data_IF_068758598655
#
_entry.id   IF_068758598655
#
_cell.length_a   1.000
_cell.length_b   1.000
_cell.length_c   1.000
_cell.angle_alpha   90.00
_cell.angle_beta   90.00
_cell.angle_gamma   90.00
#
_symmetry.space_group_name_H-M   'P 1'
#
loop_
_entity.id
_entity.type
_entity.pdbx_description
1 polymer ?
#
# COMPACT_ATOMS: atom_id res chain seq x y z
N UNK A 1 -25.72 46.86 39.72
CA UNK A 1 -26.06 46.98 38.23
C UNK A 1 -25.34 47.92 37.75
N UNK A 2 -24.29 47.86 37.32
CA UNK A 2 -22.94 48.82 36.74
C UNK A 2 -23.35 48.91 35.67
N UNK A 3 -23.58 50.22 34.58
CA UNK A 3 -23.87 50.86 33.58
C UNK A 3 -22.66 50.40 32.35
N UNK A 4 -22.71 49.63 31.57
CA UNK A 4 -22.11 49.29 30.24
C UNK A 4 -22.99 50.64 30.01
N UNK A 5 -21.61 51.43 29.53
CA UNK A 5 -20.69 52.76 28.37
C UNK A 5 -21.39 51.79 26.80
N UNK A 6 -22.36 52.09 26.44
CA UNK A 6 -22.05 51.66 24.47
C UNK A 6 -21.18 52.55 23.78
N UNK A 7 -20.60 51.93 22.86
CA UNK A 7 -20.15 52.39 21.63
C UNK A 7 -20.56 53.10 21.06
N UNK A 8 -20.19 54.40 19.90
CA UNK A 8 -21.19 54.87 19.11
C UNK A 8 -21.56 54.03 17.38
N UNK A 9 -20.78 52.75 17.56
CA UNK A 9 -21.34 51.92 16.82
C UNK A 9 -21.52 50.23 17.58
N UNK A 10 -22.59 50.32 18.07
CA UNK A 10 -23.58 49.37 18.77
C UNK A 10 -23.68 47.98 18.91
N UNK A 11 -21.92 47.67 18.69
CA UNK A 11 -21.07 46.04 19.13
C UNK A 11 -19.87 46.86 20.35
N UNK A 12 -20.23 46.36 21.50
CA UNK A 12 -19.47 46.12 22.50
C UNK A 12 -18.08 45.25 21.92
N UNK A 13 -16.88 46.64 21.99
CA UNK A 13 -15.67 46.07 21.41
C UNK A 13 -15.50 45.37 22.86
N UNK A 14 -15.30 44.04 23.05
CA UNK A 14 -14.40 43.15 23.77
C UNK A 14 -12.64 42.92 23.89
N UNK A 15 -12.23 43.51 24.83
CA UNK A 15 -10.90 43.65 24.16
C UNK A 15 -10.22 42.50 24.51
N UNK A 16 -10.84 41.22 25.05
CA UNK A 16 -10.00 40.38 25.58
C UNK A 16 -10.85 39.14 24.18
N UNK A 17 -11.54 38.85 23.38
CA UNK A 17 -11.45 38.21 21.86
C UNK A 17 -10.59 37.12 21.38
N UNK A 18 -9.12 37.57 21.97
CA UNK A 18 -8.28 36.63 21.64
C UNK A 18 -8.15 35.44 22.73
N UNK A 19 -9.11 35.65 23.57
CA UNK A 19 -8.55 34.30 24.92
C UNK A 19 -9.54 33.23 24.24
N UNK A 20 -9.48 32.06 24.68
CA UNK A 20 -10.09 30.55 24.39
C UNK A 20 -11.30 31.14 25.36
N UNK A 21 -12.26 31.43 24.37
CA UNK A 21 -13.38 31.29 25.68
C UNK A 21 -14.63 30.29 25.55
N UNK A 22 -14.32 29.36 27.08
CA UNK A 22 -15.20 28.31 26.88
C UNK A 22 -16.57 28.16 27.10
N UNK A 23 -17.25 27.65 26.12
CA UNK A 23 -18.90 27.85 26.09
C UNK A 23 -19.27 26.83 27.05
N UNK A 24 -19.51 27.68 28.38
CA UNK A 24 -20.05 26.56 29.37
C UNK A 24 -21.70 26.15 29.41
N UNK A 25 -22.25 26.28 28.34
CA UNK A 25 -23.49 25.68 27.99
C UNK A 25 -23.10 24.51 26.60
N UNK A 26 -22.02 24.77 26.05
CA UNK A 26 -21.46 23.34 25.50
C UNK A 26 -20.85 22.35 26.29
N UNK A 27 -19.99 22.96 27.33
CA UNK A 27 -19.47 22.37 28.45
C UNK A 27 -20.74 21.07 29.20
N UNK A 28 -21.73 22.16 29.66
CA UNK A 28 -22.40 21.20 30.23
C UNK A 28 -23.64 19.96 29.46
N UNK A 29 -23.87 20.57 28.30
CA UNK A 29 -24.49 19.91 27.22
C UNK A 29 -23.62 18.24 27.33
N UNK A 30 -21.87 18.49 27.07
CA UNK A 30 -21.30 17.49 26.82
C UNK A 30 -21.09 16.58 28.23
N UNK A 31 -21.23 17.60 29.26
CA UNK A 31 -21.29 17.12 30.64
C UNK A 31 -22.17 16.22 30.85
N UNK A 32 -23.69 16.87 30.46
CA UNK A 32 -24.96 15.91 30.37
C UNK A 32 -25.14 14.37 29.85
N UNK A 33 -24.45 14.81 28.74
CA UNK A 33 -24.27 13.63 27.50
C UNK A 33 -23.20 12.61 28.01
N UNK A 34 -22.28 12.79 28.74
CA UNK A 34 -21.32 11.87 29.26
C UNK A 34 -21.81 11.13 30.39
N UNK A 35 -22.19 11.79 31.88
CA UNK A 35 -23.15 11.46 32.12
C UNK A 35 -24.12 10.73 31.92
N UNK A 36 -25.16 10.52 31.05
CA UNK A 36 -25.97 9.91 30.31
C UNK A 36 -25.67 8.53 30.05
N UNK A 37 -24.50 8.33 29.15
CA UNK A 37 -23.88 7.40 28.82
C UNK A 37 -22.95 6.13 30.07
N UNK A 38 -22.76 6.85 30.84
CA UNK A 38 -21.85 6.23 31.87
C UNK A 38 -23.01 5.81 33.17
N UNK A 39 -24.46 6.22 32.89
CA UNK A 39 -25.69 5.98 33.53
C UNK A 39 -26.08 4.65 32.75
N UNK A 40 -26.28 4.31 31.63
CA UNK A 40 -26.34 3.12 30.97
C UNK A 40 -25.38 2.03 31.26
N UNK A 41 -24.09 2.62 30.81
CA UNK A 41 -23.01 1.76 31.33
C UNK A 41 -23.38 1.31 32.23
N UNK A 42 -23.19 1.63 33.44
CA UNK A 42 -23.63 1.07 34.89
C UNK A 42 -24.68 0.50 34.66
N UNK A 43 -25.61 1.06 34.69
CA UNK A 43 -27.34 -0.29 34.30
C UNK A 43 -26.70 -1.59 33.85
N UNK A 44 -26.33 -1.51 32.90
CA UNK A 44 -25.93 -2.89 31.66
C UNK A 44 -24.85 -3.36 33.04
N UNK A 45 -23.45 -2.91 32.93
CA UNK A 45 -22.71 -3.74 34.01
C UNK A 45 -23.64 -4.31 35.41
N UNK A 46 -23.83 -3.62 36.21
CA UNK A 46 -24.98 -3.93 36.82
C UNK A 46 -25.97 -5.33 36.22
N UNK A 47 -26.50 -4.86 35.52
CA UNK A 47 -26.86 -6.01 34.94
C UNK A 47 -26.95 -7.70 34.44
N UNK A 48 -25.08 -7.45 34.04
CA UNK A 48 -24.23 -8.19 33.70
C UNK A 48 -23.73 -9.13 34.55
N UNK A 49 -23.58 -7.92 35.99
CA UNK A 49 -23.07 -8.87 37.59
C UNK A 49 -24.12 -9.76 37.53
N UNK A 50 -25.62 -9.11 37.73
CA UNK A 50 -26.73 -9.95 37.84
C UNK A 50 -27.15 -11.41 37.54
N UNK A 51 -26.49 -11.18 35.96
CA UNK A 51 -26.49 -12.26 35.25
C UNK A 51 -24.95 -13.24 35.47
N UNK A 52 -24.18 -12.65 36.68
CA UNK A 52 -22.71 -13.52 36.51
C UNK A 52 -21.74 -13.56 35.32
N UNK A 53 -22.33 -12.30 34.48
CA UNK A 53 -21.32 -12.44 33.42
C UNK A 53 -20.94 -11.38 33.35
N UNK A 54 -19.27 -11.03 33.08
CA UNK A 54 -18.42 -10.09 32.94
C UNK A 54 -18.76 -9.08 31.64
N UNK A 55 -19.42 -7.87 31.90
CA UNK A 55 -19.51 -6.55 31.02
C UNK A 55 -18.55 -6.80 30.09
N UNK A 56 -19.09 -6.47 28.68
CA UNK A 56 -18.23 -5.67 27.77
C UNK A 56 -18.97 -4.73 27.07
N UNK A 57 -18.20 -4.07 27.00
CA UNK A 57 -19.18 -2.91 25.95
C UNK A 57 -19.74 -3.29 24.55
N UNK A 58 -21.07 -3.39 24.61
CA UNK A 58 -21.65 -3.74 23.38
C UNK A 58 -20.85 -3.23 22.10
N UNK A 59 -20.66 -4.07 21.11
CA UNK A 59 -19.85 -4.00 19.86
C UNK A 59 -20.72 -2.41 18.77
N UNK A 60 -19.96 -1.59 18.86
CA UNK A 60 -20.72 -0.90 17.23
C UNK A 60 -21.56 -1.07 16.38
N UNK A 61 -20.91 -2.43 16.00
CA UNK A 61 -21.40 -3.18 14.46
C UNK A 61 -20.52 -2.61 13.14
N UNK A 62 -19.75 -1.55 13.27
CA UNK A 62 -18.58 -1.20 12.46
C UNK A 62 -17.25 -2.24 12.01
N UNK A 63 -17.50 -3.46 13.44
CA UNK A 63 -16.13 -4.12 13.07
C UNK A 63 -15.77 -4.89 12.17
N UNK A 64 -14.67 -5.38 12.15
CA UNK A 64 -13.72 -5.58 10.59
C UNK A 64 -13.83 -7.32 11.83
N UNK A 65 -14.00 -8.36 10.72
CA UNK A 65 -13.42 -9.57 10.88
C UNK A 65 -12.10 -9.64 11.38
N UNK A 66 -11.60 -11.00 12.18
CA UNK A 66 -9.93 -10.71 12.53
C UNK A 66 -9.21 -11.02 11.37
N UNK A 67 -8.32 -10.72 10.68
CA UNK A 67 -7.29 -10.73 10.11
C UNK A 67 -6.18 -11.18 10.38
N UNK A 68 -5.49 -11.34 9.33
CA UNK A 68 -3.94 -11.64 9.57
C UNK A 68 -3.20 -10.67 9.63
N UNK A 69 -2.55 -10.68 10.64
CA UNK A 69 -1.59 -9.30 11.13
C UNK A 69 -0.51 -9.24 9.56
N UNK A 70 -0.86 -8.14 8.95
CA UNK A 70 0.32 -7.80 8.25
C UNK A 70 1.39 -6.87 8.71
N UNK A 71 1.66 -6.59 9.83
CA UNK A 71 2.98 -6.01 10.43
C UNK A 71 3.64 -6.74 10.97
N UNK A 72 5.03 -7.00 10.40
CA UNK A 72 5.92 -7.75 11.72
C UNK A 72 6.25 -6.95 12.75
N UNK A 73 6.12 -7.81 13.77
CA UNK A 73 6.12 -7.13 14.89
C UNK A 73 7.59 -7.30 15.25
N UNK A 74 8.51 -5.67 15.23
CA UNK A 74 9.55 -5.19 15.23
C UNK A 74 10.17 -5.49 16.96
N UNK A 75 10.83 -6.61 17.06
CA UNK A 75 11.13 -6.94 18.78
C UNK A 75 12.74 -6.23 18.98
N UNK A 76 13.26 -6.17 17.69
CA UNK A 76 14.98 -5.98 17.45
C UNK A 76 14.99 -4.42 18.08
N UNK A 77 14.35 -3.30 17.48
CA UNK A 77 14.30 -2.37 17.65
C UNK A 77 15.40 -1.52 18.94
N UNK A 78 14.68 -2.02 20.09
CA UNK A 78 15.28 -1.16 21.23
C UNK A 78 16.11 -2.29 22.29
N UNK A 79 16.63 -3.18 21.04
CA UNK A 79 18.04 -4.13 21.81
C UNK A 79 19.22 -3.67 21.73
N UNK A 80 19.96 -3.19 23.07
CA UNK A 80 21.34 -2.30 23.48
C UNK A 80 20.46 -0.97 23.39
N UNK A 81 19.39 0.13 23.41
CA UNK A 81 19.21 0.94 23.21
C UNK A 81 18.87 1.29 25.06
N UNK A 82 19.43 2.23 25.44
CA UNK A 82 19.19 2.78 27.23
C UNK A 82 18.41 4.18 26.82
N UNK A 83 16.76 3.98 27.34
CA UNK A 83 16.25 5.28 27.12
C UNK A 83 15.95 5.96 28.93
N UNK A 84 15.89 7.29 28.55
CA UNK A 84 15.74 7.77 29.60
C UNK A 84 13.97 7.59 30.00
N UNK A 85 13.15 6.81 30.84
CA UNK A 85 11.80 7.18 31.25
C UNK A 85 11.97 8.51 32.30
N UNK A 86 11.09 9.38 32.05
CA UNK A 86 11.03 10.77 32.84
C UNK A 86 9.73 9.58 34.26
N UNK A 87 9.80 10.08 35.31
CA UNK A 87 9.61 9.77 36.72
C UNK A 87 8.24 10.37 36.28
N UNK A 88 7.09 9.66 36.18
CA UNK A 88 5.67 9.88 36.17
C UNK A 88 5.62 9.40 34.04
N UNK A 89 5.94 9.06 33.68
CA UNK A 89 5.63 8.83 32.44
C UNK A 89 4.55 7.54 32.41
N UNK A 90 4.85 6.36 33.01
CA UNK A 90 4.05 5.46 33.14
C UNK A 90 4.01 5.12 34.44
N UNK A 91 2.47 5.23 34.90
CA UNK A 91 2.08 4.35 36.54
C UNK A 91 1.28 3.09 36.17
N UNK A 92 2.45 2.45 36.45
CA UNK A 92 2.16 0.94 36.51
C UNK A 92 2.29 0.71 35.10
N UNK A 93 1.27 -0.25 34.07
CA UNK A 93 1.12 -1.08 32.67
C UNK A 93 0.89 0.54 32.08
N UNK A 94 -0.08 1.56 32.46
CA UNK A 94 -0.42 2.51 31.81
C UNK A 94 0.22 3.81 31.57
N UNK A 95 0.83 4.77 30.49
CA UNK A 95 1.18 5.55 29.71
C UNK A 95 2.44 5.23 29.18
N UNK A 96 2.97 5.91 28.61
CA UNK A 96 4.58 5.85 27.78
C UNK A 96 5.72 5.22 28.67
N UNK A 97 5.85 4.34 29.42
CA UNK A 97 7.03 3.65 29.96
C UNK A 97 7.60 3.27 29.38
N UNK A 98 8.84 2.83 29.34
CA UNK A 98 10.16 1.45 28.77
C UNK A 98 9.22 0.52 28.60
N UNK A 99 9.64 0.23 27.24
CA UNK A 99 8.77 -1.44 26.33
C UNK A 99 8.02 -0.64 25.27
N UNK A 100 7.64 -2.06 24.79
CA UNK A 100 6.32 -1.93 23.57
C UNK A 100 4.94 -1.24 24.44
N UNK A 101 4.87 -0.05 23.49
CA UNK A 101 3.63 0.70 23.53
C UNK A 101 2.23 0.40 22.90
N UNK A 102 1.42 0.24 23.13
CA UNK A 102 0.06 0.21 22.52
C UNK A 102 -1.08 1.02 22.88
N UNK A 103 -0.86 1.93 21.21
CA UNK A 103 -1.82 3.09 21.13
C UNK A 103 -3.30 2.78 21.28
N UNK A 104 -3.81 1.50 21.03
CA UNK A 104 -5.11 1.12 20.92
C UNK A 104 -5.50 0.86 22.81
N UNK A 105 -4.79 0.89 23.64
CA UNK A 105 -4.95 0.30 24.83
C UNK A 105 -4.69 1.09 25.83
N UNK A 106 -3.59 2.09 25.22
CA UNK A 106 -2.48 3.09 26.26
C UNK A 106 -1.81 2.32 27.69
N UNK A 107 -1.37 0.88 26.63
CA UNK A 107 -0.50 0.05 27.77
C UNK A 107 0.94 0.01 27.09
N UNK A 108 1.92 0.09 27.87
CA UNK A 108 3.24 -0.59 27.80
C UNK A 108 3.14 -1.82 28.52
N UNK A 109 4.10 -2.57 28.26
CA UNK A 109 4.53 -3.91 28.43
C UNK A 109 6.18 -3.83 28.15
N UNK A 110 7.22 -4.26 29.35
CA UNK A 110 8.49 -4.14 29.52
C UNK A 110 8.78 -5.68 28.49
N UNK A 111 8.34 -6.55 28.49
CA UNK A 111 8.41 -8.16 28.16
C UNK A 111 8.27 -8.39 26.56
N UNK A 112 8.47 -9.42 25.93
CA UNK A 112 8.30 -9.63 24.54
C UNK A 112 6.71 -10.42 24.59
N UNK A 113 6.97 -11.32 25.62
CA UNK A 113 5.94 -12.47 25.88
C UNK A 113 4.48 -11.96 26.03
N UNK A 114 4.38 -10.94 27.55
CA UNK A 114 3.16 -10.23 27.66
C UNK A 114 2.52 -8.98 26.45
N UNK A 115 4.41 -8.55 25.77
CA UNK A 115 3.51 -7.90 24.15
C UNK A 115 2.56 -8.58 23.13
N UNK A 116 3.05 -9.70 23.14
CA UNK A 116 2.50 -10.47 22.14
C UNK A 116 1.35 -11.03 22.68
N UNK A 117 0.94 -11.68 23.46
CA UNK A 117 -0.22 -11.81 24.18
C UNK A 117 -1.02 -10.51 24.46
N UNK A 118 -0.52 -9.30 24.86
CA UNK A 118 -1.37 -8.41 24.73
C UNK A 118 -2.02 -8.09 23.18
N UNK A 119 -1.28 -8.27 22.27
CA UNK A 119 -2.33 -8.06 21.04
C UNK A 119 -2.88 -8.99 20.46
N UNK A 120 -2.81 -10.31 21.49
CA UNK A 120 -3.72 -11.31 20.85
C UNK A 120 -4.77 -11.75 21.90
N UNK A 121 -4.56 -10.46 22.72
CA UNK A 121 -6.18 -10.85 23.88
C UNK A 121 -7.26 -10.30 23.34
N UNK A 122 -7.99 -10.70 23.32
CA UNK A 122 -9.65 -9.83 22.70
C UNK A 122 -9.93 -8.69 23.92
N UNK A 123 -9.01 -8.18 24.58
CA UNK A 123 -9.43 -7.30 25.24
C UNK A 123 -8.66 -6.05 24.24
N UNK A 124 -7.55 -6.33 23.49
CA UNK A 124 -6.81 -5.10 22.58
C UNK A 124 -7.84 -5.61 21.58
N UNK A 125 -7.76 -6.78 20.64
CA UNK A 125 -9.17 -6.70 19.34
C UNK A 125 -10.36 -6.22 20.05
N UNK A 126 -10.96 -6.28 20.80
CA UNK A 126 -12.17 -5.26 21.17
C UNK A 126 -11.96 -4.02 20.72
N UNK A 127 -10.64 -3.41 21.30
CA UNK A 127 -10.47 -2.08 21.72
C UNK A 127 -10.02 -1.44 19.75
N UNK A 128 -9.63 -2.14 19.31
CA UNK A 128 -9.14 -2.02 17.94
C UNK A 128 -10.80 -2.39 16.90
N UNK A 129 -11.66 -2.92 17.45
CA UNK A 129 -13.31 -3.22 16.66
C UNK A 129 -13.11 -4.70 15.85
N UNK A 130 -12.05 -5.84 16.37
CA UNK A 130 -12.12 -6.40 15.99
C UNK A 130 -12.76 -7.71 16.78
N UNK A 131 -13.69 -8.43 16.01
CA UNK A 131 -14.45 -9.80 16.73
C UNK A 131 -13.80 -10.84 17.55
N UNK A 132 -12.79 -11.06 16.80
CA UNK A 132 -11.80 -12.05 17.06
C UNK A 132 -12.14 -13.29 16.50
N UNK A 133 -13.47 -13.01 15.26
CA UNK A 133 -14.12 -14.48 14.42
C UNK A 133 -13.14 -13.89 13.43
N UNK A 134 -12.85 -15.11 12.51
CA UNK A 134 -12.22 -15.73 11.25
C UNK A 134 -12.64 -16.09 10.26
N UNK A 135 -13.09 -15.45 8.71
CA UNK A 135 -13.51 -15.37 7.89
C UNK A 135 -12.94 -17.63 7.79
N UNK A 136 -13.83 -18.29 7.18
CA UNK A 136 -13.99 -19.44 6.84
C UNK A 136 -13.13 -19.40 5.20
N UNK A 137 -12.13 -19.95 4.99
CA UNK A 137 -11.18 -19.79 3.70
C UNK A 137 -12.37 -20.58 2.78
N UNK A 138 -12.62 -20.25 1.24
CA UNK A 138 -12.56 -21.06 0.23
C UNK A 138 -11.53 -21.69 -0.33
N UNK A 139 -12.22 -22.71 -1.23
CA UNK A 139 -10.89 -23.80 -1.67
C UNK A 139 -10.48 -23.00 -2.42
N UNK A 140 -10.87 -21.95 -3.48
CA UNK A 140 -10.42 -20.91 -4.75
C UNK A 140 -9.51 -20.52 -3.91
N UNK A 141 -9.71 -19.62 -2.78
CA UNK A 141 -8.44 -18.71 -2.17
C UNK A 141 -6.95 -19.40 -1.60
N UNK A 142 -7.48 -20.60 -0.79
CA UNK A 142 -6.60 -21.54 -0.68
C UNK A 142 -5.24 -21.63 -1.76
N UNK A 143 -6.15 -22.60 -2.82
CA UNK A 143 -5.60 -22.56 -3.75
C UNK A 143 -4.61 -21.34 -4.21
N UNK A 144 -4.95 -19.85 -4.81
CA UNK A 144 -4.44 -18.63 -4.50
C UNK A 144 -3.52 -18.56 -4.05
N UNK A 145 -3.64 -18.78 -2.20
CA UNK A 145 -2.52 -18.62 -1.50
C UNK A 145 -1.54 -19.76 -1.84
N UNK A 146 -1.91 -20.61 -2.35
CA UNK A 146 -0.24 -21.90 -2.28
C UNK A 146 0.46 -21.54 -3.68
N UNK A 147 -0.51 -20.72 -4.57
CA UNK A 147 0.31 -20.48 -5.67
C UNK A 147 1.07 -19.78 -5.36
N UNK A 148 0.49 -18.53 -4.74
CA UNK A 148 1.92 -17.67 -4.42
C UNK A 148 2.75 -17.59 -3.36
N UNK A 149 2.65 -18.55 -2.54
CA UNK A 149 3.49 -19.15 -1.60
C UNK A 149 4.43 -19.58 -2.67
N UNK A 150 4.24 -20.66 -3.62
CA UNK A 150 4.86 -21.78 -3.89
C UNK A 150 5.65 -20.68 -5.09
N UNK A 151 5.31 -19.96 -5.43
CA UNK A 151 6.21 -18.65 -6.72
C UNK A 151 7.07 -18.06 -5.83
N UNK A 152 6.64 -17.36 -4.90
CA UNK A 152 7.98 -16.80 -3.96
C UNK A 152 8.92 -18.25 -3.16
N UNK A 153 8.80 -18.88 -2.80
CA UNK A 153 9.70 -19.83 -2.66
C UNK A 153 10.43 -20.18 -3.73
N UNK A 154 9.91 -20.40 -5.13
CA UNK A 154 10.47 -20.70 -6.21
C UNK A 154 11.72 -19.07 -6.86
N UNK A 155 11.26 -18.36 -6.49
CA UNK A 155 12.31 -16.91 -6.67
C UNK A 155 13.06 -16.95 -5.74
N UNK A 156 12.51 -17.03 -4.13
CA UNK A 156 13.85 -17.59 -3.47
C UNK A 156 15.07 -18.44 -3.62
N UNK A 157 14.64 -19.37 -4.54
CA UNK A 157 15.46 -20.79 -4.86
C UNK A 157 16.30 -20.41 -5.93
N UNK A 158 15.88 -19.41 -7.16
CA UNK A 158 16.15 -18.95 -7.78
C UNK A 158 17.44 -17.91 -7.48
N UNK A 159 16.95 -17.05 -6.96
CA UNK A 159 17.98 -15.81 -6.08
C UNK A 159 19.27 -16.59 -5.28
N UNK A 160 18.94 -17.83 -4.75
CA UNK A 160 19.90 -18.57 -3.86
C UNK A 160 20.61 -19.31 -4.52
N UNK A 161 20.67 -19.54 -5.92
CA UNK A 161 22.04 -20.17 -7.12
C UNK A 161 22.78 -19.25 -6.77
N UNK A 162 23.71 -20.09 -6.69
CA UNK A 162 25.13 -19.06 -6.02
C UNK A 162 26.23 -19.40 -7.31
N UNK A 163 25.85 -20.16 -8.18
CA UNK A 163 27.09 -21.03 -9.41
C UNK A 163 26.42 -19.58 -10.71
N UNK A 164 27.69 -19.73 -11.38
CA UNK A 164 27.72 -18.82 -12.83
C UNK A 164 26.89 -19.36 -13.72
N UNK A 165 27.00 -21.00 -13.54
CA UNK A 165 26.13 -21.70 -15.06
C UNK A 165 24.91 -21.63 -14.71
N UNK A 166 23.98 -22.04 -13.30
CA UNK A 166 23.28 -22.24 -13.16
C UNK A 166 22.22 -20.30 -13.35
N UNK A 167 22.62 -19.32 -13.33
CA UNK A 167 22.56 -18.25 -13.66
C UNK A 167 22.47 -17.65 -14.61
N UNK A 168 23.79 -18.26 -15.78
CA UNK A 168 23.43 -18.12 -17.17
C UNK A 168 22.23 -18.89 -17.99
N UNK A 169 22.00 -20.22 -17.53
CA UNK A 169 20.86 -20.73 -17.80
C UNK A 169 19.47 -19.87 -17.61
N UNK A 170 19.44 -20.06 -16.51
CA UNK A 170 18.44 -18.89 -15.71
C UNK A 170 18.06 -17.84 -16.64
N UNK A 171 18.79 -17.02 -17.19
CA UNK A 171 18.96 -15.91 -18.24
C UNK A 171 18.75 -16.43 -19.41
N UNK A 172 18.99 -16.84 -19.97
CA UNK A 172 18.81 -17.54 -21.35
C UNK A 172 17.42 -18.32 -21.26
N UNK A 173 17.05 -18.86 -20.73
CA UNK A 173 15.61 -19.53 -20.41
C UNK A 173 14.91 -18.06 -20.14
N UNK A 174 14.99 -17.31 -19.34
CA UNK A 174 13.95 -16.01 -18.92
C UNK A 174 13.78 -14.96 -20.86
N UNK A 175 15.09 -15.13 -21.37
CA UNK A 175 15.21 -14.36 -22.85
C UNK A 175 14.63 -14.95 -24.05
N UNK A 176 14.17 -16.67 -23.30
CA UNK A 176 13.75 -17.36 -24.29
C UNK A 176 12.35 -17.15 -24.12
N UNK A 177 11.77 -17.23 -23.14
CA UNK A 177 10.01 -16.53 -23.08
C UNK A 177 9.87 -15.42 -23.03
N UNK A 178 10.77 -14.58 -23.24
CA UNK A 178 10.84 -12.95 -23.79
C UNK A 178 10.04 -13.37 -24.92
N UNK A 179 11.08 -13.94 -25.75
CA UNK A 179 11.18 -13.53 -27.49
C UNK A 179 10.02 -14.64 -27.70
N UNK A 180 9.48 -15.46 -26.80
CA UNK A 180 7.98 -16.23 -27.27
C UNK A 180 6.70 -15.39 -26.73
N UNK A 181 7.05 -14.90 -25.29
CA UNK A 181 6.10 -13.78 -25.41
C UNK A 181 5.90 -12.48 -26.55
N UNK A 182 6.99 -12.22 -27.21
CA UNK A 182 6.90 -11.27 -28.13
C UNK A 182 6.36 -12.40 -29.53
N UNK A 183 6.93 -13.16 -29.59
CA UNK A 183 6.23 -13.33 -30.75
C UNK A 183 4.69 -14.22 -30.64
N UNK A 184 3.75 -14.62 -29.57
CA UNK A 184 2.64 -14.21 -29.17
C UNK A 184 1.92 -13.04 -29.49
N UNK A 185 2.68 -11.88 -28.55
CA UNK A 185 2.08 -10.32 -28.73
C UNK A 185 1.87 -10.24 -30.52
N UNK A 186 2.61 -10.48 -31.27
CA UNK A 186 2.81 -10.21 -32.89
C UNK A 186 1.60 -11.12 -33.08
N UNK A 187 1.82 -12.43 -32.93
CA UNK A 187 0.59 -13.39 -33.27
C UNK A 187 -0.63 -13.02 -32.73
N UNK A 188 -1.07 -12.45 -32.01
CA UNK A 188 -2.13 -11.96 -31.33
C UNK A 188 -2.86 -10.23 -32.15
N UNK A 189 -1.84 -9.43 -32.61
CA UNK A 189 -2.16 -8.41 -32.99
C UNK A 189 -2.41 -8.63 -34.31
N UNK A 190 -1.45 -9.62 -34.79
CA UNK A 190 -2.26 -9.99 -36.72
C UNK A 190 -3.13 -10.61 -36.30
N UNK A 191 -3.64 -11.13 -35.88
CA UNK A 191 -4.79 -12.05 -35.65
C UNK A 191 -6.13 -11.13 -35.31
N UNK A 192 -5.72 -9.99 -34.52
CA UNK A 192 -7.06 -8.89 -33.95
C UNK A 192 -7.22 -7.96 -35.62
N UNK A 193 -5.89 -7.58 -36.40
CA UNK A 193 -6.03 -7.25 -37.29
C UNK A 193 -7.09 -7.79 -38.69
N UNK A 194 -6.90 -9.13 -38.24
CA UNK A 194 -7.40 -10.07 -39.58
C UNK A 194 -9.12 -9.58 -39.02
N UNK A 195 -9.19 -9.97 -37.82
CA UNK A 195 -10.60 -9.87 -37.40
C UNK A 195 -11.17 -8.44 -38.10
N UNK A 196 -10.65 -7.41 -37.48
CA UNK A 196 -10.70 -5.90 -37.89
C UNK A 196 -11.05 -6.22 -39.35
N UNK A 197 -10.36 -6.60 -40.51
CA UNK A 197 -10.39 -6.10 -41.46
C UNK A 197 -11.47 -7.64 -42.22
N UNK A 198 -11.95 -8.81 -41.65
CA UNK A 198 -13.08 -9.41 -41.74
C UNK A 198 -14.39 -8.97 -41.48
N UNK A 199 -13.91 -8.25 -40.57
CA UNK A 199 -15.42 -7.34 -40.06
C UNK A 199 -15.87 -6.28 -40.73
N UNK A 200 -14.88 -5.30 -41.27
CA UNK A 200 -14.70 -4.35 -42.77
C UNK A 200 -15.30 -4.96 -43.83
N UNK A 201 -15.02 -6.15 -44.06
CA UNK A 201 -15.08 -6.95 -45.13
C UNK A 201 -16.62 -7.30 -45.61
N UNK A 202 -17.04 -7.73 -43.93
CA UNK A 202 -18.20 -7.88 -44.02
C UNK A 202 -19.37 -6.95 -44.15
N UNK A 203 -19.24 -5.95 -43.33
CA UNK A 203 -20.29 -4.21 -43.66
C UNK A 203 -19.58 -4.45 -44.87
N UNK A 204 -18.78 -4.44 -45.64
CA UNK A 204 -18.76 -3.48 -47.34
C UNK A 204 -19.62 -5.13 -47.73
N UNK A 205 -19.49 -5.63 -47.92
CA UNK A 205 -20.45 -6.71 -48.25
C UNK A 205 -22.02 -6.91 -48.01
N UNK A 206 -22.51 -5.87 -46.50
CA UNK A 206 -23.67 -5.77 -46.51
C UNK A 206 -23.83 -4.41 -47.34
N UNK A 207 -23.14 -3.53 -47.90
CA UNK A 207 -23.61 -2.20 -48.31
C UNK A 207 -23.34 -2.25 -49.31
N UNK A 208 -23.24 -3.06 -50.33
CA UNK A 208 -22.34 -3.06 -52.14
C UNK A 208 -22.98 -4.39 -52.71
N UNK A 209 -24.41 -4.13 -52.68
CA UNK A 209 -25.07 -4.59 -53.91
C UNK A 209 -26.13 -2.99 -54.86
N UNK A 210 -25.11 -2.25 -55.26
CA UNK A 210 -24.89 -1.38 -56.14
C UNK A 210 -24.08 -0.63 -56.32
N UNK A 211 -23.31 0.16 -58.01
CA UNK A 211 -22.37 1.21 -58.18
C UNK A 211 -21.10 0.86 -58.42
N UNK A 212 -20.97 0.02 -59.51
CA UNK A 212 -19.75 0.45 -59.96
C UNK A 212 -18.73 1.35 -60.35
N UNK A 213 -17.83 1.89 -59.53
CA UNK A 213 -16.66 2.76 -60.26
C UNK A 213 -15.61 2.15 -60.07
N UNK A 214 -14.73 2.32 -61.13
CA UNK A 214 -13.53 1.95 -61.71
C UNK A 214 -12.43 3.06 -60.79
N UNK A 215 -11.18 2.87 -60.17
CA UNK A 215 -10.59 3.30 -59.01
C UNK A 215 -9.69 2.67 -58.22
N UNK A 216 -9.11 1.44 -58.62
CA UNK A 216 -8.00 0.44 -58.69
C UNK A 216 -6.67 1.64 -58.04
N UNK A 217 -6.38 1.60 -56.96
CA UNK A 217 -4.95 2.02 -56.78
C UNK A 217 -4.40 1.29 -55.26
N UNK A 218 -3.80 0.88 -55.30
CA UNK A 218 -3.03 -0.43 -53.70
C UNK A 218 -2.36 0.83 -53.10
N UNK A 219 -2.35 0.91 -51.82
CA UNK A 219 -1.79 1.40 -50.72
C UNK A 219 -0.24 0.91 -50.96
N UNK A 220 -0.05 0.11 -51.71
CA UNK A 220 1.51 0.25 -51.89
C UNK A 220 2.08 0.59 -53.18
N UNK A 221 1.59 1.68 -53.65
CA UNK A 221 1.69 2.46 -54.67
C UNK A 221 2.10 3.59 -53.79
N UNK A 222 1.18 4.10 -52.67
CA UNK A 222 1.06 5.65 -52.40
C UNK A 222 2.69 5.11 -51.09
N UNK A 223 2.92 4.33 -50.73
CA UNK A 223 3.95 4.30 -50.08
C UNK A 223 5.01 3.93 -50.62
N UNK A 224 5.63 3.52 -52.02
CA UNK A 224 6.27 3.95 -53.00
C UNK A 224 6.81 5.45 -53.75
N UNK A 225 5.36 6.26 -53.56
CA UNK A 225 5.76 7.43 -53.62
C UNK A 225 6.76 8.40 -52.65
N UNK A 226 6.30 7.31 -51.15
CA UNK A 226 6.94 8.08 -50.03
C UNK A 226 8.79 7.75 -49.78
N UNK A 227 9.48 7.24 -51.14
CA UNK A 227 10.74 7.24 -51.39
C UNK A 227 11.44 6.49 -50.14
N UNK A 228 10.66 5.35 -49.72
CA UNK A 228 12.11 4.30 -49.38
C UNK A 228 11.82 3.16 -50.04
N UNK A 229 13.10 3.72 -51.30
CA UNK A 229 13.42 2.34 -51.61
C UNK A 229 14.65 2.70 -52.07
N UNK A 230 16.25 1.56 -51.01
CA UNK A 230 17.08 1.75 -51.51
C UNK A 230 18.22 2.21 -50.38
N UNK A 231 18.59 0.77 -49.41
CA UNK A 231 19.65 1.14 -49.36
C UNK A 231 20.48 -0.48 -49.12
N UNK A 232 20.93 -0.80 -50.31
CA UNK A 232 21.59 -2.39 -50.27
C UNK A 232 22.70 -1.90 -51.24
N UNK A 233 23.49 -2.02 -51.29
CA UNK A 233 25.14 -2.58 -51.54
C UNK A 233 26.11 -2.40 -51.25
N UNK A 234 27.40 -2.83 -50.62
CA UNK A 234 28.72 -3.53 -50.83
C UNK A 234 29.66 -2.19 -50.61
N UNK A 235 30.42 -2.56 -49.39
CA UNK A 235 32.01 -3.07 -49.82
C UNK A 235 32.93 -1.24 -49.70
N UNK A 236 33.58 -1.27 -48.51
CA UNK A 236 34.83 -0.56 -48.64
C UNK A 236 35.53 -1.16 -46.90
N UNK A 237 36.32 -1.74 -47.47
CA UNK A 237 37.56 -2.57 -46.09
C UNK A 237 37.95 -1.36 -45.58
N UNK A 238 38.49 -1.67 -44.11
CA UNK A 238 39.11 -0.35 -43.57
C UNK A 238 40.32 -1.44 -42.68
N UNK A 239 41.50 -1.82 -42.31
CA UNK A 239 42.59 -2.38 -42.31
C UNK A 239 43.08 -1.77 -40.92
N UNK A 240 43.24 -2.82 -40.09
CA UNK A 240 44.50 -2.84 -39.07
C UNK A 240 44.69 -1.27 -38.45
N UNK A 241 44.55 -1.46 -37.10
CA UNK A 241 45.25 -1.21 -36.02
C UNK A 241 46.76 -1.28 -35.70
N UNK A 242 47.78 -0.52 -35.07
CA UNK A 242 47.25 -0.55 -33.23
C UNK A 242 48.18 1.09 -33.14
N UNK A 243 48.29 1.18 -31.61
CA UNK A 243 48.53 0.88 -30.08
C UNK A 243 48.59 1.85 -29.15
N UNK A 244 47.92 1.18 -28.04
CA UNK A 244 48.99 1.51 -26.98
C UNK A 244 49.35 2.64 -26.37
N UNK A 245 48.70 3.28 -25.25
CA UNK A 245 49.62 3.44 -23.86
C UNK A 245 48.99 4.25 -23.24
N UNK A 246 48.29 3.73 -21.90
CA UNK A 246 48.68 3.99 -20.79
C UNK A 246 49.20 5.39 -19.67
N UNK A 247 48.05 5.72 -18.13
CA UNK A 247 48.39 6.22 -17.26
C UNK A 247 47.23 6.61 -16.31
N UNK A 248 46.90 5.81 -15.51
CA UNK A 248 47.20 5.76 -13.69
C UNK A 248 46.27 7.20 -13.42
N UNK A 249 45.84 6.27 -12.13
CA UNK A 249 45.80 7.13 -10.94
C UNK A 249 45.39 8.28 -10.35
N UNK A 250 44.11 8.31 -9.76
CA UNK A 250 44.25 8.98 -8.20
C UNK A 250 42.89 9.25 -7.30
N UNK A 251 42.54 8.09 -6.67
CA UNK A 251 42.04 8.11 -5.33
C UNK A 251 42.56 8.98 -4.01
N UNK A 252 41.53 10.09 -3.67
CA UNK A 252 41.58 10.45 -2.11
C UNK A 252 40.23 11.56 -2.22
N UNK A 253 39.36 11.10 -1.28
CA UNK A 253 39.32 11.32 -0.55
C UNK A 253 39.81 12.14 0.61
N UNK A 254 38.82 13.67 0.86
CA UNK A 254 38.91 13.97 2.24
C UNK A 254 38.50 15.32 2.23
N UNK A 255 37.81 15.43 3.55
CA UNK A 255 37.36 16.57 4.65
C UNK A 255 36.47 17.88 4.24
N UNK A 256 35.44 18.07 5.36
CA UNK A 256 35.39 19.21 6.25
C UNK A 256 34.93 20.60 5.70
N UNK A 257 33.69 20.92 6.47
CA UNK A 257 33.92 22.29 6.69
C UNK A 257 32.56 23.27 5.89
N UNK A 258 31.23 22.89 6.38
CA UNK A 258 30.69 23.69 7.39
C UNK A 258 29.29 23.29 7.69
#
# INVERSE_FOLDING_TARGET
MADKKGSAYGTPADDTSFRRSYNLDEYAQKAKEREATEKEEAKARYEAKLAGKKYYKPLTGDESLTRARRDVIDLEANVGKTMLVPAGAGQGKRGRGAGFYCSACDLTFKDNMQWVEHVNSMQHLRNIGETGEVKKASAEEVHQRITEVWERLQEQKKASTTTLKERLQLREEEEAKEREARRAKRQEELAKKKAEKEAQEKIKTEYGEDVRIEGEHDEDDMMAAMGITGFGTSKKRIMLKPSRLITTNSLQADRIIK
#
